data_IF_207009870007
#
_entry.id   IF_207009870007
#
_cell.length_a   1.000
_cell.length_b   1.000
_cell.length_c   1.000
_cell.angle_alpha   90.00
_cell.angle_beta   90.00
_cell.angle_gamma   90.00
#
_symmetry.space_group_name_H-M   'P 1'
#
loop_
_entity.id
_entity.type
_entity.pdbx_description
1 polymer ?
#
# COMPACT_ATOMS: atom_id res chain seq x y z
N UNK A 1 29.43 -11.49 8.59
CA UNK A 1 28.87 -12.08 7.46
C UNK A 1 26.78 -12.06 8.11
N UNK A 2 26.87 -12.06 9.17
CA UNK A 2 25.01 -11.73 10.10
C UNK A 2 24.36 -10.19 9.64
N UNK A 3 25.34 -9.53 10.30
CA UNK A 3 25.30 -7.38 10.13
C UNK A 3 24.79 -6.99 8.67
N UNK A 4 25.01 -7.61 7.55
CA UNK A 4 24.77 -7.39 6.20
C UNK A 4 23.54 -7.96 6.02
N UNK A 5 23.40 -9.13 6.18
CA UNK A 5 21.89 -9.72 6.20
C UNK A 5 20.40 -8.61 6.97
N UNK A 6 20.98 -8.66 7.69
CA UNK A 6 20.23 -7.49 8.74
C UNK A 6 20.18 -6.52 8.27
N UNK A 7 20.70 -5.70 7.55
CA UNK A 7 20.64 -4.19 6.61
C UNK A 7 19.39 -4.94 6.09
N UNK A 8 19.81 -5.77 4.77
CA UNK A 8 19.14 -6.05 3.81
C UNK A 8 18.04 -6.70 4.22
N UNK A 9 17.41 -6.97 5.02
CA UNK A 9 15.85 -7.59 5.53
C UNK A 9 15.62 -6.19 6.08
N UNK A 10 16.05 -4.95 6.86
CA UNK A 10 15.97 -3.75 7.68
C UNK A 10 15.62 -3.03 6.14
N UNK A 11 15.91 -2.95 5.04
CA UNK A 11 15.65 -2.14 3.67
C UNK A 11 14.49 -2.66 3.07
N UNK A 12 14.57 -3.96 2.90
CA UNK A 12 13.23 -4.54 2.65
C UNK A 12 12.09 -4.64 3.08
N UNK A 13 11.90 -4.33 4.43
CA UNK A 13 11.07 -3.85 5.45
C UNK A 13 10.93 -2.86 5.33
N UNK A 14 11.46 -1.84 4.89
CA UNK A 14 11.14 -0.62 4.46
C UNK A 14 10.51 0.04 3.24
N UNK A 15 11.05 -0.85 2.50
CA UNK A 15 10.66 -0.85 0.82
C UNK A 15 9.63 -1.23 0.96
N UNK A 16 9.11 -2.28 1.60
CA UNK A 16 7.62 -2.98 1.47
C UNK A 16 6.64 -1.87 1.93
N UNK A 17 7.00 -1.59 3.20
CA UNK A 17 6.14 -0.27 4.11
C UNK A 17 5.91 0.69 3.62
N UNK A 18 7.38 1.28 2.92
CA UNK A 18 6.65 2.85 1.86
C UNK A 18 5.77 2.40 0.42
N UNK A 19 6.13 1.20 0.11
CA UNK A 19 5.53 1.16 -1.44
C UNK A 19 3.53 0.88 -0.37
N UNK A 20 3.08 0.42 0.65
CA UNK A 20 2.00 0.07 1.18
C UNK A 20 1.45 1.30 1.15
N UNK A 21 2.22 2.77 2.37
CA UNK A 21 1.70 3.37 2.58
C UNK A 21 1.51 4.20 1.12
N UNK A 22 2.35 4.34 0.27
CA UNK A 22 1.70 5.00 -0.84
C UNK A 22 0.38 4.62 -1.50
N UNK A 23 0.49 3.60 -2.12
CA UNK A 23 -1.11 2.63 -2.43
C UNK A 23 -1.96 3.49 -1.96
N UNK A 24 -2.14 3.14 -0.52
CA UNK A 24 -2.86 3.62 0.50
C UNK A 24 -3.08 5.07 -0.10
N UNK A 25 -2.12 6.08 0.41
CA UNK A 25 -2.30 7.41 -0.07
C UNK A 25 -2.95 7.62 -1.35
N UNK A 26 -2.64 7.16 -2.02
CA UNK A 26 -2.92 7.18 -3.57
C UNK A 26 -5.07 6.89 -3.84
N UNK A 27 -5.29 5.52 -3.10
CA UNK A 27 -6.64 5.24 -2.88
C UNK A 27 -6.97 6.40 -2.38
N UNK A 28 -6.51 7.15 -1.11
CA UNK A 28 -7.71 7.76 -0.58
C UNK A 28 -8.10 9.07 -1.44
N UNK A 29 -6.98 9.59 -2.50
CA UNK A 29 -7.21 10.58 -3.15
C UNK A 29 -8.46 10.41 -4.63
N UNK A 30 -8.24 8.91 -4.53
CA UNK A 30 -9.06 8.51 -5.87
C UNK A 30 -10.82 8.56 -5.41
N UNK A 31 -10.74 7.89 -4.06
CA UNK A 31 -12.08 7.85 -3.26
C UNK A 31 -12.50 9.53 -3.45
N UNK A 32 -11.71 10.65 -2.85
CA UNK A 32 -12.05 11.99 -2.80
C UNK A 32 -12.03 11.97 -4.29
N UNK A 33 -11.96 11.74 -5.32
CA UNK A 33 -12.42 12.25 -6.46
C UNK A 33 -13.54 11.75 -7.23
N UNK A 34 -13.71 10.42 -6.23
CA UNK A 34 -15.25 9.66 -7.02
C UNK A 34 -15.28 8.69 -7.38
N UNK A 35 -13.98 8.02 -7.67
CA UNK A 35 -13.28 6.94 -8.01
C UNK A 35 -14.19 5.46 -7.12
N UNK A 36 -14.84 4.27 -8.20
CA UNK A 36 -15.44 3.44 -7.39
C UNK A 36 -14.73 2.34 -7.11
N UNK A 37 -14.63 1.79 -5.75
CA UNK A 37 -14.29 0.70 -5.03
C UNK A 37 -13.69 -0.19 -6.13
N UNK A 38 -14.24 -0.70 -6.89
CA UNK A 38 -13.89 -1.80 -8.07
C UNK A 38 -12.32 -1.61 -8.25
N UNK A 39 -12.54 -0.04 -8.80
CA UNK A 39 -11.72 0.64 -9.65
C UNK A 39 -10.19 0.89 -9.17
N UNK A 40 -10.75 1.41 -8.06
CA UNK A 40 -9.24 1.69 -6.83
C UNK A 40 -8.90 0.50 -6.45
N UNK A 41 -9.13 -0.43 -6.25
CA UNK A 41 -8.85 -1.66 -6.08
C UNK A 41 -7.61 -2.38 -7.26
N UNK A 42 -8.18 -2.31 -8.24
CA UNK A 42 -7.58 -2.22 -9.70
C UNK A 42 -6.41 -1.59 -9.87
N UNK A 43 -6.57 -0.49 -9.42
CA UNK A 43 -5.38 0.85 -9.96
C UNK A 43 -4.31 1.11 -8.87
N UNK A 44 -4.83 0.14 -7.75
CA UNK A 44 -3.98 0.35 -6.36
C UNK A 44 -3.08 -1.00 -6.02
N UNK A 45 -3.95 -2.00 -6.50
CA UNK A 45 -3.42 -3.72 -6.35
C UNK A 45 -3.69 -4.01 -4.74
N UNK A 46 -4.78 -3.11 -4.07
CA UNK A 46 -4.78 -2.96 -2.91
C UNK A 46 -5.58 -4.32 -2.58
N UNK A 47 -5.58 -5.05 -1.72
CA UNK A 47 -6.36 -6.19 -0.82
C UNK A 47 -7.85 -5.50 -0.60
N UNK A 48 -8.84 -6.60 -0.72
CA UNK A 48 -10.20 -5.88 -0.68
C UNK A 48 -10.55 -5.37 0.93
N UNK A 49 -9.90 -6.27 1.65
CA UNK A 49 -9.11 -5.64 3.15
C UNK A 49 -8.96 -4.10 3.70
N UNK A 50 -8.14 -3.96 2.69
CA UNK A 50 -7.80 -2.63 2.63
C UNK A 50 -8.56 -1.23 2.28
N UNK A 51 -9.10 -2.00 0.99
CA UNK A 51 -9.99 -0.90 0.00
C UNK A 51 -11.53 -1.02 1.17
N UNK A 52 -11.94 -1.87 2.04
CA UNK A 52 -12.89 -1.68 3.04
C UNK A 52 -12.48 -1.03 4.66
N UNK A 53 -11.49 -1.00 4.68
CA UNK A 53 -10.60 -0.09 5.36
C UNK A 53 -10.73 1.28 5.59
N UNK A 54 -10.81 1.27 3.80
CA UNK A 54 -10.31 3.01 3.60
C UNK A 54 -12.22 3.93 3.14
N UNK A 55 -13.04 2.67 3.59
CA UNK A 55 -14.78 3.08 2.91
C UNK A 55 -15.34 3.20 4.43
N UNK A 56 -14.29 2.76 5.59
CA UNK A 56 -15.11 3.00 6.75
C UNK A 56 -14.64 4.50 6.97
#
# INVERSE_FOLDING_TARGET
LAGKQLIEIGEQIGVKQGSKNEKIKTARKMFQKGFEPKLVKEMTGLPDKEIKKLLQ
#
